data_IF_175672784892
#
_entry.id   IF_175672784892
#
_cell.length_a   1.000
_cell.length_b   1.000
_cell.length_c   1.000
_cell.angle_alpha   90.00
_cell.angle_beta   90.00
_cell.angle_gamma   90.00
#
_symmetry.space_group_name_H-M   'P 1'
#
loop_
_entity.id
_entity.type
_entity.pdbx_description
1 polymer ?
#
# COMPACT_ATOMS: atom_id res chain seq x y z
N UNK A 1 18.72 -3.24 -5.79
CA UNK A 1 18.00 -2.59 -4.59
C UNK A 1 18.63 -1.10 -5.54
N UNK A 2 18.10 -0.03 -5.70
CA UNK A 2 18.63 1.05 -6.00
C UNK A 2 19.08 2.36 -4.75
N UNK A 3 20.38 2.48 -4.78
CA UNK A 3 20.52 3.16 -3.36
C UNK A 3 20.75 4.96 -3.69
N UNK A 4 20.48 5.07 -4.57
CA UNK A 4 21.23 6.24 -5.54
C UNK A 4 19.53 7.06 -5.41
N UNK A 5 18.07 6.49 -5.50
CA UNK A 5 16.80 7.03 -6.04
C UNK A 5 16.38 7.17 -4.40
N UNK A 6 16.75 6.44 -3.65
CA UNK A 6 16.66 7.00 -2.02
C UNK A 6 16.57 7.91 -1.65
N UNK A 7 18.27 8.15 -1.97
CA UNK A 7 18.98 9.71 -1.40
C UNK A 7 18.63 10.82 -2.00
N UNK A 8 18.33 10.63 -2.83
CA UNK A 8 18.32 11.71 -4.35
C UNK A 8 16.79 13.02 -3.56
N UNK A 9 17.38 13.81 -3.29
CA UNK A 9 15.54 14.56 -2.70
C UNK A 9 14.66 15.39 -3.50
N UNK A 10 15.35 15.39 -4.91
CA UNK A 10 14.58 15.46 -5.78
C UNK A 10 13.52 14.66 -6.37
N UNK A 11 13.75 13.45 -6.41
CA UNK A 11 13.23 12.23 -6.83
C UNK A 11 12.08 12.00 -5.96
N UNK A 12 12.51 11.89 -4.36
CA UNK A 12 11.91 11.93 -3.27
C UNK A 12 10.27 13.08 -3.42
N UNK A 13 10.56 14.27 -3.79
CA UNK A 13 9.98 15.31 -3.43
C UNK A 13 8.82 15.47 -4.81
N UNK A 14 8.81 14.55 -5.84
CA UNK A 14 8.24 14.47 -6.86
C UNK A 14 6.50 13.85 -6.49
N UNK A 15 5.65 14.89 -7.14
CA UNK A 15 4.52 14.43 -6.91
C UNK A 15 3.97 12.97 -7.58
N UNK A 16 4.89 12.49 -7.82
CA UNK A 16 4.21 11.07 -8.52
C UNK A 16 5.30 10.23 -7.42
N UNK A 17 6.12 10.28 -6.25
CA UNK A 17 6.45 9.60 -5.54
C UNK A 17 4.99 9.87 -4.34
N UNK A 18 4.47 8.78 -4.46
CA UNK A 18 2.84 8.77 -4.02
C UNK A 18 3.66 8.53 -2.09
N UNK A 19 2.81 8.69 -1.12
CA UNK A 19 3.19 8.05 -0.19
C UNK A 19 3.04 6.88 0.31
N UNK A 20 3.43 5.86 1.07
CA UNK A 20 2.82 4.56 1.44
C UNK A 20 1.41 4.38 2.00
N UNK A 21 0.59 3.80 0.76
CA UNK A 21 -0.40 3.38 1.40
C UNK A 21 -0.58 1.72 0.38
N UNK A 22 -2.08 1.81 0.74
CA UNK A 22 -2.99 0.27 -0.39
C UNK A 22 -3.89 0.87 -0.90
N UNK A 23 -4.10 0.69 -2.22
CA UNK A 23 -5.42 1.11 -2.82
C UNK A 23 -6.32 -0.82 -3.25
N UNK A 24 -7.25 -0.21 -3.14
CA UNK A 24 -7.93 -1.43 -3.70
C UNK A 24 -9.26 -0.58 -4.13
N UNK A 25 -10.13 -1.38 -5.13
CA UNK A 25 -11.88 -1.15 -5.24
C UNK A 25 -13.20 -0.94 -4.42
N UNK A 26 -13.87 -0.18 -4.80
CA UNK A 26 -14.90 -0.21 -3.98
C UNK A 26 -15.24 -1.23 -2.97
N UNK A 27 -15.71 -2.82 -4.38
CA UNK A 27 -16.49 -3.69 -3.64
C UNK A 27 -15.21 -4.50 -2.66
N UNK A 28 -13.60 -4.67 -2.37
CA UNK A 28 -13.28 -5.07 -1.63
C UNK A 28 -13.24 -4.27 -0.36
N UNK A 29 -13.35 -2.71 -0.82
CA UNK A 29 -13.11 -2.16 0.57
C UNK A 29 -14.98 -2.43 1.63
N UNK A 30 -15.68 -2.05 0.98
CA UNK A 30 -16.92 -2.48 1.43
C UNK A 30 -17.15 -4.17 2.10
N UNK A 31 -16.57 -5.18 1.50
CA UNK A 31 -16.50 -6.77 1.69
C UNK A 31 -15.66 -6.57 3.21
N UNK A 32 -14.55 -5.83 3.12
CA UNK A 32 -13.37 -5.54 4.32
C UNK A 32 -13.80 -4.63 5.39
N UNK A 33 -15.03 -3.70 5.02
CA UNK A 33 -15.38 -3.13 5.84
C UNK A 33 -14.54 -1.94 6.19
N UNK A 34 -13.51 -1.43 5.10
CA UNK A 34 -12.84 -0.70 4.73
C UNK A 34 -13.23 1.03 4.40
N UNK A 35 -12.96 1.99 5.14
CA UNK A 35 -12.92 3.55 4.43
C UNK A 35 -11.81 4.30 3.86
N UNK A 36 -12.43 5.22 2.84
CA UNK A 36 -10.74 5.82 2.41
C UNK A 36 -10.18 6.38 3.65
N UNK A 37 -9.08 6.61 3.39
CA UNK A 37 -8.31 6.95 4.43
C UNK A 37 -8.17 6.36 5.91
N UNK A 38 -8.63 5.33 6.30
CA UNK A 38 -9.00 4.18 6.98
C UNK A 38 -7.36 4.02 7.42
N UNK A 39 -6.60 3.42 8.76
CA UNK A 39 -5.39 3.01 8.73
C UNK A 39 -5.88 1.29 9.02
N UNK A 40 -4.90 0.26 7.55
CA UNK A 40 -5.52 -0.77 7.47
C UNK A 40 -3.86 -1.98 7.75
N UNK A 41 -4.02 -2.44 8.50
CA UNK A 41 -3.09 -4.03 8.95
C UNK A 41 -3.18 -4.52 7.59
N UNK A 42 -1.83 -4.53 7.13
CA UNK A 42 -1.87 -5.55 5.94
C UNK A 42 -0.60 -6.26 6.14
N UNK A 43 -0.79 -7.75 6.09
CA UNK A 43 0.09 -9.10 6.21
C UNK A 43 0.14 -9.78 5.26
N UNK A 44 1.98 -10.63 5.16
CA UNK A 44 2.07 -11.18 4.36
C UNK A 44 2.83 -12.33 5.38
N UNK A 45 3.42 -13.53 4.57
CA UNK A 45 4.17 -14.45 5.03
C UNK A 45 5.55 -13.95 5.90
N UNK A 46 5.92 -12.79 5.14
CA UNK A 46 7.58 -12.20 5.53
C UNK A 46 7.04 -10.94 6.46
N UNK A 47 5.97 -10.57 6.34
CA UNK A 47 5.90 -9.47 7.56
C UNK A 47 4.48 -8.62 7.29
N UNK A 48 4.01 -7.57 8.15
CA UNK A 48 3.45 -6.38 8.68
C UNK A 48 3.52 -5.47 8.05
N UNK A 49 2.95 -4.28 7.41
CA UNK A 49 2.53 -2.99 7.53
C UNK A 49 0.98 -2.46 8.11
N UNK A 50 0.88 -1.00 8.34
CA UNK A 50 0.26 -0.73 8.95
C UNK A 50 0.00 0.63 7.78
N UNK A 51 -1.30 0.57 7.07
CA UNK A 51 -0.81 1.65 5.63
C UNK A 51 -2.42 2.22 5.66
N UNK A 52 -2.50 3.56 5.47
CA UNK A 52 -3.61 4.11 4.71
C UNK A 52 -4.29 3.86 3.46
N UNK A 53 -5.93 3.65 3.74
CA UNK A 53 -6.41 2.70 2.40
C UNK A 53 -7.24 3.86 1.27
N UNK A 54 -6.83 3.95 -0.04
CA UNK A 54 -7.64 4.47 -1.13
C UNK A 54 -8.43 3.46 -1.73
N UNK A 55 -9.29 3.75 -1.79
CA UNK A 55 -10.52 3.56 -2.72
C UNK A 55 -10.38 4.08 -4.54
N UNK A 56 -9.96 3.08 -5.47
CA UNK A 56 -9.76 3.48 -6.52
C UNK A 56 -10.40 2.24 -7.63
N UNK A 57 -10.99 2.58 -8.21
CA UNK A 57 -11.66 1.52 -9.52
C UNK A 57 -10.76 0.85 -10.42
N UNK A 58 -9.41 1.70 -10.98
CA UNK A 58 -8.67 1.31 -11.18
C UNK A 58 -7.77 -0.20 -10.70
N UNK A 59 -8.37 -0.39 -9.67
CA UNK A 59 -7.98 -1.89 -9.12
C UNK A 59 -8.16 -2.59 -9.36
N UNK A 60 -8.15 -3.70 -10.08
CA UNK A 60 -8.89 -5.26 -10.37
C UNK A 60 -9.35 -5.80 -9.36
N UNK A 61 -10.81 -6.62 -9.23
CA UNK A 61 -11.17 -7.23 -7.49
C UNK A 61 -10.01 -8.02 -7.35
N UNK A 62 -10.17 -8.45 -5.98
CA UNK A 62 -9.71 -9.35 -5.41
C UNK A 62 -8.22 -8.89 -5.47
N UNK A 63 -7.20 -7.71 -6.00
CA UNK A 63 -6.60 -7.39 -5.36
C UNK A 63 -5.79 -5.80 -5.08
N UNK A 64 -4.63 -5.93 -4.27
CA UNK A 64 -4.30 -4.35 -3.54
C UNK A 64 -2.97 -4.14 -4.12
N UNK A 65 -3.37 -3.02 -4.60
CA UNK A 65 -1.94 -2.55 -5.18
C UNK A 65 -1.27 -1.77 -3.91
N UNK A 66 -0.04 -1.77 -3.65
CA UNK A 66 1.03 -1.40 -2.41
C UNK A 66 2.34 -0.55 -2.89
N UNK A 67 1.82 0.63 -2.40
CA UNK A 67 2.80 0.88 -2.49
C UNK A 67 4.33 1.26 -2.17
N UNK A 68 5.18 0.48 -2.91
CA UNK A 68 6.58 -0.16 -2.91
C UNK A 68 7.60 0.71 -2.65
N UNK A 69 8.92 0.59 -2.44
CA UNK A 69 9.85 1.38 -2.82
C UNK A 69 10.38 2.17 -1.02
N UNK A 70 9.52 2.30 0.09
CA UNK A 70 9.24 2.87 1.27
C UNK A 70 10.05 1.74 2.40
N UNK A 71 10.20 2.41 3.78
CA UNK A 71 10.15 1.73 4.43
C UNK A 71 9.36 0.83 5.19
N UNK A 72 8.02 1.70 5.33
CA UNK A 72 7.06 1.44 6.07
C UNK A 72 6.13 0.05 4.80
N UNK A 73 6.64 -0.59 3.43
CA UNK A 73 6.37 -1.78 3.06
C UNK A 73 7.61 -2.46 2.61
N UNK A 74 8.41 -2.25 3.22
CA UNK A 74 9.69 -3.34 3.02
C UNK A 74 9.21 -4.88 3.59
N UNK A 75 8.41 -4.79 4.30
CA UNK A 75 8.28 -6.00 5.11
C UNK A 75 7.22 -6.80 4.44
N UNK A 76 6.37 -6.24 3.12
CA UNK A 76 5.66 -6.98 2.72
C UNK A 76 5.88 -7.62 1.01
N UNK A 77 6.41 -7.19 0.09
CA UNK A 77 7.41 -7.68 -1.07
C UNK A 77 5.81 -7.79 -1.89
N UNK A 78 6.27 -8.92 -2.88
CA UNK A 78 5.12 -9.11 -3.80
C UNK A 78 4.70 -10.34 -3.19
N UNK A 79 3.10 -10.70 -2.58
CA UNK A 79 2.83 -11.84 -2.28
C UNK A 79 1.57 -11.81 -2.24
N UNK A 80 0.97 -12.40 -1.26
CA UNK A 80 -0.70 -13.14 -1.28
C UNK A 80 -0.72 -12.03 0.17
N UNK A 81 -1.71 -11.45 0.37
CA UNK A 81 -1.78 -10.43 1.25
C UNK A 81 -3.11 -10.30 2.10
N UNK A 82 -2.73 -10.32 3.55
CA UNK A 82 -4.17 -9.99 4.22
C UNK A 82 -4.53 -8.79 4.59
N UNK A 83 -5.79 -8.33 4.65
CA UNK A 83 -5.70 -6.67 5.16
C UNK A 83 -7.23 -7.07 6.11
N UNK A 84 -6.74 -5.92 7.46
CA UNK A 84 -7.88 -6.14 8.13
C UNK A 84 -7.86 -4.38 8.76
N UNK A 85 -8.96 -4.36 9.25
CA UNK A 85 -8.77 -2.98 9.50
C UNK A 85 -8.13 -2.76 11.06
N UNK A 86 -6.84 -1.66 10.64
CA UNK A 86 -6.13 -1.63 12.24
C UNK A 86 -6.78 -1.01 13.37
#
# INVERSE_FOLDING_TARGET
TDAVVRRAPALQSHPLNNAPRIVLNADDAARLQLQEGQMAKVGTDAGKATLPVVVDARVAAGSVWIESGHGATAPLGAARVSVVAA
#
